data_IF_742908777644
#
_entry.id   IF_742908777644
#
_cell.length_a   1.000
_cell.length_b   1.000
_cell.length_c   1.000
_cell.angle_alpha   90.00
_cell.angle_beta   90.00
_cell.angle_gamma   90.00
#
_symmetry.space_group_name_H-M   'P 1'
#
loop_
_entity.id
_entity.type
_entity.pdbx_description
1 polymer ?
#
# COMPACT_ATOMS: atom_id res chain seq x y z
N UNK A 1 -0.35 -10.55 8.68
CA UNK A 1 -1.56 -9.87 8.01
C UNK A 1 -1.30 -8.98 6.69
N UNK A 2 -2.27 -9.10 5.89
CA UNK A 2 -2.17 -8.58 5.00
C UNK A 2 -3.34 -7.77 4.78
N UNK A 3 -3.43 -6.40 3.86
CA UNK A 3 -4.44 -5.61 3.13
C UNK A 3 -4.10 -5.14 2.12
N UNK A 4 -5.05 -4.81 1.19
CA UNK A 4 -5.58 -4.27 -0.34
C UNK A 4 -5.56 -2.50 0.05
N UNK A 5 -4.92 -1.68 -1.56
CA UNK A 5 -5.22 -0.91 -1.32
C UNK A 5 -6.25 -0.93 -3.01
N UNK A 6 -6.87 -0.18 -3.63
CA UNK A 6 -7.45 -0.37 -4.89
C UNK A 6 -7.36 0.97 -5.48
N UNK A 7 -6.87 1.87 -6.25
CA UNK A 7 -6.87 2.39 -7.17
C UNK A 7 -8.64 2.53 -7.91
N UNK A 8 -9.06 3.80 -7.57
CA UNK A 8 -10.68 3.71 -8.42
C UNK A 8 -10.37 3.25 -10.03
N UNK A 9 -11.75 3.08 -10.58
CA UNK A 9 -11.67 2.59 -11.69
C UNK A 9 -11.33 3.26 -12.90
N UNK A 10 -11.83 4.75 -12.49
CA UNK A 10 -12.00 6.31 -13.34
C UNK A 10 -10.60 6.94 -13.17
N UNK A 11 -9.95 7.05 -11.87
CA UNK A 11 -8.77 8.05 -11.52
C UNK A 11 -7.90 6.98 -11.01
N UNK A 12 -6.30 7.77 -11.17
CA UNK A 12 -4.82 7.24 -10.32
C UNK A 12 -5.26 7.81 -9.27
N UNK A 13 -4.87 6.76 -8.06
CA UNK A 13 -4.19 6.93 -7.01
C UNK A 13 -3.04 7.14 -6.46
N UNK A 14 -2.55 8.28 -5.98
CA UNK A 14 -1.14 7.66 -5.27
C UNK A 14 -0.84 7.51 -3.90
N UNK A 15 -0.05 6.67 -3.54
CA UNK A 15 -0.08 5.96 -2.34
C UNK A 15 1.49 6.43 -1.96
N UNK A 16 1.11 7.01 -0.27
CA UNK A 16 2.19 7.12 0.22
C UNK A 16 2.57 6.65 1.55
N UNK A 17 3.89 6.05 1.66
CA UNK A 17 4.43 5.07 2.42
C UNK A 17 5.22 6.28 3.65
N UNK A 18 4.83 6.36 4.99
CA UNK A 18 5.76 7.03 6.07
C UNK A 18 5.77 5.97 7.13
N UNK A 19 7.08 6.48 7.10
CA UNK A 19 7.75 7.46 7.24
C UNK A 19 8.67 7.91 6.36
N UNK A 20 9.34 6.86 5.44
CA UNK A 20 9.85 6.76 4.29
C UNK A 20 9.90 7.72 3.51
N UNK A 21 8.68 8.20 2.71
CA UNK A 21 8.59 9.36 1.78
C UNK A 21 8.59 8.75 0.47
N UNK A 22 8.47 6.93 0.63
CA UNK A 22 8.40 6.77 -0.87
C UNK A 22 6.82 6.43 -1.21
N UNK A 23 6.56 6.71 -2.73
CA UNK A 23 5.14 6.90 -3.18
C UNK A 23 5.09 5.76 -4.39
N UNK A 24 3.96 5.51 -4.94
CA UNK A 24 3.90 4.47 -5.85
C UNK A 24 2.77 5.15 -6.35
N UNK A 25 2.52 5.38 -7.77
CA UNK A 25 1.38 5.63 -8.57
C UNK A 25 0.54 4.43 -8.95
N UNK A 26 -1.03 3.99 -8.45
CA UNK A 26 -1.61 3.50 -9.09
C UNK A 26 -2.55 3.68 -10.01
N UNK A 27 -2.47 2.66 -11.14
CA UNK A 27 -3.22 4.02 -12.35
C UNK A 27 -4.34 3.46 -12.14
N UNK A 28 -5.62 3.70 -13.11
CA UNK A 28 -7.19 3.24 -12.70
C UNK A 28 -7.51 2.21 -12.90
N UNK A 29 -7.52 1.67 -11.94
CA UNK A 29 -7.94 -0.49 -11.57
C UNK A 29 -6.89 -1.41 -11.18
N UNK A 30 -5.92 -0.34 -11.10
CA UNK A 30 -4.70 -1.43 -10.48
C UNK A 30 -4.92 -1.45 -8.72
N UNK A 31 -4.04 -2.24 -8.40
CA UNK A 31 -3.68 -2.49 -6.50
C UNK A 31 -2.69 -2.95 -6.37
N UNK A 32 -2.43 -2.70 -4.87
CA UNK A 32 -1.27 -2.93 -4.31
C UNK A 32 -1.41 -3.85 -3.14
N UNK A 33 -1.03 -4.29 -3.05
CA UNK A 33 -1.15 -5.27 -1.53
C UNK A 33 0.36 -5.31 -0.70
N UNK A 34 -0.40 -5.04 0.82
CA UNK A 34 0.68 -5.15 1.90
C UNK A 34 0.91 -6.06 2.22
N UNK A 35 1.76 -6.70 2.53
CA UNK A 35 2.06 -7.71 3.86
C UNK A 35 3.27 -8.11 4.97
N UNK A 36 2.46 -7.78 5.90
CA UNK A 36 2.87 -6.87 7.25
C UNK A 36 3.73 -8.67 7.77
N UNK A 37 4.68 -8.70 8.35
CA UNK A 37 5.58 -9.95 8.94
C UNK A 37 4.51 -10.62 10.15
N UNK A 38 4.48 -11.65 9.94
CA UNK A 38 3.73 -12.16 11.22
C UNK A 38 4.43 -12.23 12.26
N UNK A 39 5.57 -11.90 12.41
CA UNK A 39 6.52 -12.35 13.50
C UNK A 39 7.43 -10.92 13.80
N UNK A 40 6.81 -9.89 14.35
CA UNK A 40 7.56 -9.07 15.02
C UNK A 40 7.45 -9.52 16.67
N UNK A 41 8.28 -10.00 17.45
CA UNK A 41 8.60 -10.86 18.51
C UNK A 41 7.73 -10.02 19.53
N UNK A 42 6.80 -10.44 20.59
CA UNK A 42 6.19 -9.83 21.42
C UNK A 42 5.64 -7.98 21.01
N UNK A 43 6.11 -7.32 19.97
CA UNK A 43 5.86 -6.09 19.48
C UNK A 43 4.18 -5.98 19.02
N UNK A 44 3.48 -5.00 19.06
CA UNK A 44 2.42 -4.37 18.22
C UNK A 44 2.38 -4.19 17.15
N UNK A 45 2.35 -4.43 16.50
CA UNK A 45 2.47 -4.17 14.68
C UNK A 45 1.04 -3.03 14.51
N UNK A 46 1.58 -1.87 14.30
CA UNK A 46 0.20 -1.10 13.97
C UNK A 46 0.49 -0.42 12.73
N UNK A 47 -0.98 0.28 12.23
CA UNK A 47 -0.61 0.69 10.86
C UNK A 47 -2.21 1.36 10.76
N UNK A 48 -2.10 2.68 10.22
CA UNK A 48 -2.40 3.90 9.97
C UNK A 48 -2.84 4.12 8.65
N UNK A 49 -4.15 4.65 8.44
CA UNK A 49 -4.30 5.08 7.21
C UNK A 49 -5.48 5.90 7.14
N UNK A 50 -4.63 7.17 6.22
CA UNK A 50 -5.27 8.44 6.22
C UNK A 50 -5.58 8.58 4.45
N UNK A 51 -6.80 9.04 4.18
CA UNK A 51 -7.49 9.87 2.88
C UNK A 51 -7.40 11.00 2.62
N UNK A 52 -7.27 11.27 1.67
CA UNK A 52 -6.92 12.51 0.58
C UNK A 52 -7.58 12.34 -0.55
N UNK A 53 -7.79 13.42 -1.42
CA UNK A 53 -7.89 13.43 -3.10
C UNK A 53 -6.96 13.30 -3.59
N UNK A 54 -7.62 11.82 -4.12
CA UNK A 54 -6.95 10.97 -5.29
C UNK A 54 -5.21 10.77 -4.59
N UNK A 55 -5.30 10.23 -3.26
CA UNK A 55 -3.83 9.78 -2.41
C UNK A 55 -4.19 9.33 -0.89
N UNK A 56 -3.71 8.10 -1.02
CA UNK A 56 -4.03 7.28 0.67
C UNK A 56 -2.12 7.72 0.80
N UNK A 57 -2.17 7.65 2.39
CA UNK A 57 -0.78 7.74 3.11
C UNK A 57 -0.81 6.75 4.46
N UNK A 58 -0.44 6.23 3.75
CA UNK A 58 0.10 4.66 5.04
C UNK A 58 1.43 4.73 5.75
N UNK A 59 0.93 5.08 7.07
CA UNK A 59 1.83 4.84 8.09
C UNK A 59 2.27 3.88 8.63
N UNK A 60 3.38 3.38 8.96
CA UNK A 60 3.66 1.89 8.78
C UNK A 60 5.03 2.22 10.09
N UNK A 61 5.04 1.97 11.48
CA UNK A 61 6.13 1.25 12.58
C UNK A 61 7.06 0.12 12.05
N UNK A 62 6.41 -0.50 10.95
CA UNK A 62 7.66 -1.71 10.45
C UNK A 62 7.34 -1.45 9.19
N UNK A 63 8.46 -2.01 8.37
CA UNK A 63 8.91 -2.12 7.27
C UNK A 63 8.02 -3.74 6.24
N UNK A 64 6.97 -3.63 5.52
CA UNK A 64 5.81 -4.38 5.43
C UNK A 64 6.83 -4.67 3.68
N UNK A 65 6.36 -6.33 3.42
CA UNK A 65 6.45 -6.14 1.76
C UNK A 65 5.17 -6.18 1.23
N UNK A 66 5.53 -5.27 0.05
CA UNK A 66 4.79 -4.62 -1.07
C UNK A 66 4.89 -5.00 -2.00
N UNK A 67 3.37 -5.46 -2.70
CA UNK A 67 3.49 -5.90 -4.01
C UNK A 67 2.56 -5.01 -4.84
N UNK A 68 2.55 -5.29 -6.45
CA UNK A 68 1.73 -3.77 -6.75
C UNK A 68 1.38 -4.89 -7.97
N UNK A 69 -0.31 -5.03 -8.40
CA UNK A 69 -0.78 -5.19 -9.86
C UNK A 69 -1.30 -4.51 -10.76
N UNK A 70 -1.13 -4.70 -12.02
CA UNK A 70 -1.94 -4.12 -12.88
C UNK A 70 -3.32 -4.29 -13.05
N UNK A 71 -4.45 -3.39 -13.68
CA UNK A 71 -5.38 -3.70 -13.81
C UNK A 71 -6.23 -5.16 -14.46
N UNK A 72 -4.91 -5.46 -15.12
CA UNK A 72 -5.29 -7.01 -15.75
C UNK A 72 -4.80 -8.35 -14.76
N UNK A 73 -4.10 -8.01 -13.52
CA UNK A 73 -4.05 -8.93 -12.61
C UNK A 73 -2.88 -9.72 -12.54
N UNK A 74 -1.84 -8.95 -13.59
CA UNK A 74 -0.44 -9.48 -13.24
C UNK A 74 0.56 -8.42 -12.35
N UNK A 75 1.37 -8.88 -11.87
CA UNK A 75 2.23 -7.95 -10.77
C UNK A 75 3.56 -7.24 -11.55
N UNK A 76 3.60 -5.86 -11.26
CA UNK A 76 4.18 -5.06 -11.72
C UNK A 76 5.55 -4.33 -11.07
N UNK A 77 5.58 -4.55 -9.58
CA UNK A 77 7.07 -4.52 -8.59
C UNK A 77 7.18 -5.14 -7.62
N UNK A 78 8.22 -5.09 -7.34
CA UNK A 78 9.23 -5.81 -6.12
C UNK A 78 9.17 -4.17 -5.48
#
# INVERSE_FOLDING_TARGET
MKFRVHADQESDTIVVFEPWGEQRLLAAGDHLDVVLPLAAGADKISFEVEYAPGMIILHQGVIGTVYVWDSSGREIGI
#
